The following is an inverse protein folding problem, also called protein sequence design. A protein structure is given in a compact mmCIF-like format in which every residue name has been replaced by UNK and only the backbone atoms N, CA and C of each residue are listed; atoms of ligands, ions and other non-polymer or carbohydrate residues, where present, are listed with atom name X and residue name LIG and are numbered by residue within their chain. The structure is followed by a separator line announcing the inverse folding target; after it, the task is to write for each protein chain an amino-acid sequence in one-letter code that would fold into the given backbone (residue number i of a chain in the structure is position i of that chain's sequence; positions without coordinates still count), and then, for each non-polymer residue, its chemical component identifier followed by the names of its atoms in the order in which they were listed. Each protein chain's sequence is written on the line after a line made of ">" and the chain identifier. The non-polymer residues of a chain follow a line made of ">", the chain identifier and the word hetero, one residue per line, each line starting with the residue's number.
data_IF_543407439751
#
_entry.id   IF_543407439751
#
_cell.length_a   1.000
_cell.length_b   1.000
_cell.length_c   1.000
_cell.angle_alpha   90.00
_cell.angle_beta   90.00
_cell.angle_gamma   90.00
#
_symmetry.space_group_name_H-M   'P 1'
#
loop_
_entity.id
_entity.type
_entity.pdbx_description
1 polymer ?
#
# COMPACT_ATOMS: atom_id res chain seq x y z
N UNK A 1 23.26 -73.83 21.64
CA UNK A 1 24.87 -73.85 21.85
C UNK A 1 24.69 -71.87 21.35
N UNK A 2 25.28 -71.42 22.16
CA UNK A 2 25.27 -69.90 22.47
C UNK A 2 25.97 -68.88 21.17
N UNK A 3 25.25 -67.91 21.04
CA UNK A 3 26.12 -66.77 20.78
C UNK A 3 25.05 -65.77 20.92
N UNK A 4 26.09 -64.54 21.78
CA UNK A 4 25.73 -62.97 21.68
C UNK A 4 25.24 -62.25 20.64
N UNK A 5 24.72 -61.06 20.38
CA UNK A 5 24.41 -60.12 19.79
C UNK A 5 24.68 -58.64 20.46
N UNK A 6 25.26 -58.00 20.94
CA UNK A 6 25.03 -56.45 21.74
C UNK A 6 24.49 -55.71 21.06
N UNK A 7 23.88 -54.69 22.44
CA UNK A 7 23.08 -53.88 21.89
C UNK A 7 23.20 -52.70 21.40
N UNK A 8 22.52 -51.95 20.11
CA UNK A 8 22.85 -51.25 19.38
C UNK A 8 21.94 -49.98 19.82
N UNK A 9 23.28 -48.93 20.37
CA UNK A 9 22.86 -47.73 20.41
C UNK A 9 22.49 -46.74 19.67
N UNK A 10 21.28 -46.16 20.16
CA UNK A 10 21.13 -44.83 18.87
C UNK A 10 21.58 -43.55 19.29
N UNK A 11 21.60 -44.02 17.37
CA UNK A 11 22.60 -42.24 17.20
C UNK A 11 21.39 -41.01 16.92
N UNK A 12 22.39 -40.36 18.44
CA UNK A 12 21.99 -38.91 18.00
C UNK A 12 22.92 -38.25 17.30
N UNK A 13 22.14 -37.99 16.20
CA UNK A 13 22.95 -37.56 15.20
C UNK A 13 21.34 -35.97 15.06
N UNK A 14 20.75 -35.13 15.89
CA UNK A 14 20.75 -34.12 15.79
C UNK A 14 21.45 -33.14 14.99
N UNK A 15 21.94 -33.13 14.17
CA UNK A 15 22.25 -31.58 13.37
C UNK A 15 21.87 -30.42 14.12
N UNK A 16 22.68 -29.43 14.62
CA UNK A 16 22.29 -28.24 15.20
C UNK A 16 21.42 -27.21 14.09
N UNK A 17 20.40 -27.11 14.27
CA UNK A 17 19.90 -26.17 13.47
C UNK A 17 20.46 -25.05 13.30
N UNK A 18 20.39 -25.05 11.80
CA UNK A 18 21.94 -23.37 11.50
C UNK A 18 21.40 -22.40 12.85
N UNK A 19 21.63 -21.97 13.01
CA UNK A 19 22.03 -20.48 13.87
C UNK A 19 21.48 -19.83 12.77
N UNK A 20 19.93 -19.41 13.07
CA UNK A 20 19.30 -17.73 12.32
C UNK A 20 20.15 -16.78 12.82
N UNK A 21 21.04 -16.20 11.76
CA UNK A 21 21.76 -15.14 11.65
C UNK A 21 20.48 -14.21 12.28
N UNK A 22 21.01 -13.03 13.46
CA UNK A 22 19.74 -12.02 13.28
C UNK A 22 20.08 -11.04 12.38
N UNK A 23 19.19 -10.83 11.63
CA UNK A 23 19.05 -9.73 10.75
C UNK A 23 19.83 -8.77 11.21
N UNK A 24 20.88 -8.15 10.10
CA UNK A 24 21.38 -7.44 10.25
C UNK A 24 20.97 -5.62 10.97
N UNK A 25 19.50 -5.47 10.17
CA UNK A 25 19.03 -3.98 10.31
C UNK A 25 18.74 -4.14 11.88
N UNK A 26 18.64 -5.33 12.76
CA UNK A 26 17.98 -5.47 13.87
C UNK A 26 18.92 -4.30 15.01
N UNK A 27 20.52 -4.79 14.16
CA UNK A 27 21.63 -4.30 15.13
C UNK A 27 21.48 -2.44 14.96
N UNK A 28 21.11 -1.77 13.95
CA UNK A 28 20.87 -0.24 13.53
C UNK A 28 19.88 0.12 14.21
N UNK A 29 20.04 1.46 14.96
CA UNK A 29 19.36 2.65 15.00
C UNK A 29 18.33 3.19 13.85
N UNK A 30 17.48 3.89 14.61
CA UNK A 30 16.24 3.90 13.36
C UNK A 30 16.46 4.98 12.87
N UNK A 31 17.57 5.88 13.12
CA UNK A 31 17.76 7.02 12.42
C UNK A 31 19.50 6.19 11.22
N UNK A 32 19.98 5.12 11.55
CA UNK A 32 20.60 4.42 10.42
C UNK A 32 19.86 3.49 9.34
N UNK A 33 18.84 2.53 9.98
CA UNK A 33 18.05 2.40 9.23
C UNK A 33 17.32 3.28 7.94
N UNK A 34 17.13 4.44 8.79
CA UNK A 34 16.27 6.09 8.35
C UNK A 34 17.59 6.31 6.81
N UNK A 35 19.07 5.95 7.12
CA UNK A 35 19.82 6.57 5.97
C UNK A 35 20.09 5.53 5.36
N UNK A 36 20.55 4.22 5.86
CA UNK A 36 19.91 3.13 4.52
C UNK A 36 18.76 3.07 3.37
N UNK A 37 17.99 3.19 3.96
CA UNK A 37 16.58 3.88 3.62
C UNK A 37 16.73 4.74 2.19
N UNK A 38 17.14 6.05 2.54
CA UNK A 38 17.64 7.11 1.39
C UNK A 38 19.10 6.92 0.78
N UNK A 39 19.64 6.19 1.01
CA UNK A 39 20.55 5.41 0.05
C UNK A 39 20.32 4.81 -1.04
N UNK A 40 19.69 3.96 -0.87
CA UNK A 40 18.49 2.92 -1.36
C UNK A 40 17.64 3.57 -2.72
N UNK A 41 16.90 4.55 -2.09
CA UNK A 41 16.19 4.91 -2.57
C UNK A 41 16.82 6.40 -3.63
N UNK A 42 17.76 6.93 -3.25
CA UNK A 42 18.85 8.06 -3.76
C UNK A 42 18.10 9.51 -3.56
N UNK A 43 17.90 10.41 -3.93
CA UNK A 43 17.96 11.85 -4.05
C UNK A 43 16.79 12.00 -5.12
N UNK A 44 15.68 12.89 -4.14
CA UNK A 44 14.54 13.41 -5.27
C UNK A 44 15.38 15.34 -6.02
N UNK A 45 14.51 15.46 -6.85
CA UNK A 45 15.04 16.67 -7.92
C UNK A 45 13.74 17.33 -7.44
N UNK A 46 13.91 18.93 -6.38
CA UNK A 46 13.17 19.71 -5.99
C UNK A 46 12.39 20.38 -6.98
N UNK A 47 13.00 20.26 -8.36
CA UNK A 47 12.42 20.65 -9.82
C UNK A 47 11.33 20.19 -10.67
N UNK A 48 11.22 19.02 -9.89
CA UNK A 48 9.99 17.90 -10.09
C UNK A 48 8.49 18.29 -9.72
N UNK A 49 8.55 18.66 -8.44
CA UNK A 49 7.62 19.21 -7.30
C UNK A 49 6.40 19.44 -8.20
N UNK A 50 6.03 20.16 -9.24
CA UNK A 50 4.92 20.39 -10.08
C UNK A 50 4.14 19.61 -9.92
N UNK A 51 3.96 18.46 -10.45
CA UNK A 51 3.29 17.35 -11.06
C UNK A 51 2.54 16.65 -9.48
N UNK A 52 3.52 16.35 -8.51
CA UNK A 52 3.41 15.70 -7.30
C UNK A 52 2.72 16.64 -6.32
N UNK A 53 2.57 18.05 -6.42
CA UNK A 53 2.12 18.94 -5.52
C UNK A 53 0.51 19.41 -6.44
N UNK A 54 0.47 18.67 -7.49
CA UNK A 54 -0.78 18.78 -8.41
C UNK A 54 -1.58 17.58 -7.98
N UNK A 55 -1.42 16.25 -7.61
CA UNK A 55 -1.74 15.71 -7.67
C UNK A 55 -2.28 15.34 -6.00
N UNK A 56 -1.45 15.77 -4.86
CA UNK A 56 -1.35 16.49 -4.08
C UNK A 56 -3.05 17.27 -3.37
N UNK A 57 -2.70 18.42 -4.62
CA UNK A 57 -3.83 19.37 -4.04
C UNK A 57 -5.80 18.81 -4.36
N UNK A 58 -5.28 17.95 -5.54
CA UNK A 58 -6.37 17.38 -6.06
C UNK A 58 -7.08 16.20 -4.96
N UNK A 59 -6.09 15.34 -4.34
CA UNK A 59 -6.39 14.28 -3.53
C UNK A 59 -7.28 14.62 -1.94
N UNK A 60 -6.38 16.01 -1.78
CA UNK A 60 -6.56 16.88 -0.07
C UNK A 60 -7.79 17.18 -0.59
N UNK A 61 -8.30 18.09 -1.56
CA UNK A 61 -9.42 18.57 -1.74
C UNK A 61 -10.65 17.46 -1.74
N UNK A 62 -10.60 16.53 -2.49
CA UNK A 62 -11.37 15.10 -2.61
C UNK A 62 -11.59 14.86 -1.04
N UNK A 63 -10.28 14.44 -0.88
CA UNK A 63 -10.26 14.07 0.62
C UNK A 63 -11.51 14.82 1.70
N UNK A 64 -11.15 16.14 1.72
CA UNK A 64 -12.17 16.57 2.61
C UNK A 64 -13.19 16.75 1.98
N UNK A 65 -13.86 16.34 0.47
CA UNK A 65 -15.34 16.39 -0.12
C UNK A 65 -15.86 15.15 0.27
N UNK A 66 -15.02 14.17 0.40
CA UNK A 66 -16.09 12.82 0.42
C UNK A 66 -15.38 11.90 1.40
N UNK A 67 -14.55 12.11 2.16
CA UNK A 67 -14.24 11.02 3.19
C UNK A 67 -14.48 11.88 4.80
N UNK A 68 -13.90 13.01 4.94
CA UNK A 68 -13.74 13.57 5.80
C UNK A 68 -14.90 14.48 6.93
N UNK A 69 -15.98 13.96 5.86
CA UNK A 69 -17.89 14.14 6.60
C UNK A 69 -18.34 12.93 6.78
N UNK A 70 -17.47 11.53 6.66
CA UNK A 70 -17.79 10.60 6.89
C UNK A 70 -16.78 10.09 8.36
N UNK A 71 -15.61 10.71 8.66
CA UNK A 71 -15.13 10.77 9.72
C UNK A 71 -16.00 11.75 10.84
N UNK A 72 -15.61 12.84 10.56
CA UNK A 72 -16.44 13.53 11.53
C UNK A 72 -18.27 13.04 11.50
N UNK A 73 -18.94 12.09 10.81
CA UNK A 73 -20.17 11.24 11.49
C UNK A 73 -19.76 9.93 12.75
N UNK A 74 -18.78 9.21 11.98
CA UNK A 74 -18.84 7.67 12.22
C UNK A 74 -17.73 7.84 13.46
N UNK A 75 -16.70 8.85 13.34
CA UNK A 75 -15.45 8.78 14.33
C UNK A 75 -15.11 9.98 14.27
N UNK A 76 -15.99 10.79 14.81
CA UNK A 76 -15.26 12.46 15.08
C UNK A 76 -13.90 12.68 16.02
N UNK A 77 -13.94 11.64 17.27
CA UNK A 77 -12.76 11.97 18.63
C UNK A 77 -11.60 11.63 17.78
N UNK A 78 -11.11 10.76 16.18
CA UNK A 78 -9.99 10.91 15.15
C UNK A 78 -9.73 12.56 14.78
N UNK A 79 -10.25 13.22 14.98
CA UNK A 79 -10.46 14.31 14.06
C UNK A 79 -9.10 15.51 15.42
N UNK A 80 -7.92 15.52 14.52
CA UNK A 80 -6.92 16.72 15.19
C UNK A 80 -6.04 15.59 16.18
N UNK A 81 -6.31 14.44 16.54
CA UNK A 81 -5.13 13.17 17.26
C UNK A 81 -4.69 12.65 16.35
N UNK A 82 -3.52 11.72 16.57
CA UNK A 82 -2.82 11.11 15.78
C UNK A 82 -3.66 10.23 15.17
N UNK A 83 -4.46 9.34 15.31
CA UNK A 83 -5.47 8.76 14.10
C UNK A 83 -5.77 9.20 13.27
N UNK A 84 -6.28 10.89 13.32
CA UNK A 84 -6.71 10.96 12.16
C UNK A 84 -5.62 12.08 11.01
N UNK A 85 -4.16 12.29 11.94
CA UNK A 85 -3.37 12.79 11.17
C UNK A 85 -2.73 11.48 10.08
N UNK A 86 -2.47 10.17 10.84
CA UNK A 86 -2.33 8.67 10.08
C UNK A 86 -3.09 8.62 9.05
N UNK A 87 -4.47 8.39 8.87
CA UNK A 87 -5.63 8.54 8.20
C UNK A 87 -5.26 9.35 7.40
N UNK A 88 -5.49 10.63 7.52
CA UNK A 88 -5.10 11.89 6.41
C UNK A 88 -3.78 11.45 5.40
N UNK A 89 -2.74 10.90 5.90
CA UNK A 89 -1.35 10.48 5.20
C UNK A 89 -1.55 8.91 4.50
N UNK A 90 -1.95 8.39 5.55
CA UNK A 90 -2.41 7.02 4.31
C UNK A 90 -3.31 7.26 3.19
N UNK A 91 -3.94 7.77 3.55
CA UNK A 91 -5.37 7.91 2.14
C UNK A 91 -4.84 8.68 1.51
N UNK A 92 -3.96 10.29 1.74
CA UNK A 92 -3.51 11.29 0.78
C UNK A 92 -2.17 10.87 0.08
N UNK A 93 -1.74 10.84 0.82
CA UNK A 93 0.01 10.59 0.16
C UNK A 93 0.54 9.19 -0.04
N UNK A 94 -0.39 8.20 0.55
CA UNK A 94 -0.20 7.09 -0.28
C UNK A 94 -0.70 6.50 -0.99
N UNK A 95 -2.06 5.77 -0.70
CA UNK A 95 -3.01 4.90 -1.35
C UNK A 95 -3.65 5.61 -2.37
N UNK A 96 -4.18 7.15 -2.01
CA UNK A 96 -4.62 7.90 -3.36
C UNK A 96 -4.47 7.88 -4.35
N UNK A 97 -2.41 8.29 -4.24
CA UNK A 97 -1.36 8.74 -5.12
C UNK A 97 -0.79 7.34 -6.45
N UNK A 98 -1.84 6.33 -5.82
CA UNK A 98 -1.42 5.39 -6.84
C UNK A 98 -2.31 5.26 -8.42
N UNK A 99 -3.35 5.11 -7.70
CA UNK A 99 -4.25 5.48 -8.89
C UNK A 99 -4.73 6.90 -9.54
N UNK A 100 -4.16 7.94 -9.14
CA UNK A 100 -3.40 8.71 -9.98
C UNK A 100 -2.49 9.12 -10.50
N UNK A 101 -1.46 8.36 -9.57
CA UNK A 101 -0.17 8.28 -10.94
C UNK A 101 -0.61 6.75 -12.38
N UNK A 102 -1.29 6.03 -12.19
CA UNK A 102 -1.83 5.03 -12.81
C UNK A 102 -2.85 5.54 -13.94
N UNK A 103 -3.56 6.52 -13.88
CA UNK A 103 -4.52 7.05 -14.82
C UNK A 103 -3.28 8.23 -15.69
N UNK A 104 -2.38 8.55 -15.02
CA UNK A 104 -1.06 9.95 -15.66
C UNK A 104 -0.04 8.64 -16.78
N UNK A 105 -0.09 7.47 -16.39
CA UNK A 105 0.97 6.26 -16.51
C UNK A 105 0.40 5.54 -17.72
N UNK A 106 -1.07 5.49 -17.70
CA UNK A 106 -2.00 4.13 -18.06
C UNK A 106 -2.10 4.04 -19.77
N UNK A 107 -2.37 2.89 -20.50
CA UNK A 107 -2.61 2.65 -22.06
C UNK A 107 -3.67 4.02 -22.48
N UNK A 108 -4.51 3.87 -21.92
CA UNK A 108 -5.80 4.80 -22.10
C UNK A 108 -5.70 5.76 -21.38
N UNK A 109 -5.22 6.93 -21.06
CA UNK A 109 -5.17 7.62 -20.13
C UNK A 109 -6.24 8.97 -20.29
N UNK A 110 -6.95 9.59 -19.25
CA UNK A 110 -7.92 10.33 -19.24
C UNK A 110 -7.14 11.55 -20.30
N UNK A 111 -8.57 12.13 -20.98
CA UNK A 111 -8.39 12.80 -22.09
C UNK A 111 -7.12 13.98 -22.14
N UNK A 112 -7.24 14.42 -21.11
CA UNK A 112 -6.39 15.67 -20.82
C UNK A 112 -4.56 15.29 -20.98
N UNK A 113 -4.24 13.59 -20.36
CA UNK A 113 -3.03 13.48 -20.22
C UNK A 113 -2.50 13.19 -22.04
N UNK A 114 -2.92 12.59 -22.76
CA UNK A 114 -3.04 12.38 -23.91
C UNK A 114 -2.00 13.06 -24.88
N UNK A 115 -2.66 14.31 -25.19
CA UNK A 115 -2.39 15.80 -25.66
C UNK A 115 -1.21 16.14 -24.54
N UNK A 116 -1.08 16.67 -23.80
CA UNK A 116 -0.31 16.82 -22.50
C UNK A 116 1.53 16.02 -22.87
N UNK A 117 1.38 14.36 -23.12
CA UNK A 117 2.46 13.47 -23.65
C UNK A 117 2.63 14.07 -24.94
N UNK A 118 1.93 13.89 -26.13
CA UNK A 118 2.10 14.34 -27.27
C UNK A 118 3.01 15.61 -27.21
N UNK A 119 2.07 16.84 -26.68
CA UNK A 119 2.97 18.17 -26.82
C UNK A 119 4.81 18.81 -26.16
N UNK A 120 4.08 17.73 -25.42
CA UNK A 120 5.54 17.36 -24.66
C UNK A 120 6.69 16.89 -24.88
N UNK A 121 6.81 15.68 -25.87
CA UNK A 121 7.41 15.11 -26.10
C UNK A 121 7.75 15.43 -27.52
N UNK A 122 6.84 16.14 -28.44
CA UNK A 122 6.80 16.81 -29.53
C UNK A 122 7.95 18.03 -29.28
N UNK A 123 8.05 18.84 -28.30
CA UNK A 123 8.84 20.01 -28.18
C UNK A 123 9.73 19.89 -27.83
N UNK A 124 9.93 18.53 -27.13
CA UNK A 124 11.71 18.21 -26.44
C UNK A 124 11.62 18.96 -25.49
N UNK A 125 10.27 18.71 -24.45
CA UNK A 125 10.72 19.45 -23.03
C UNK A 125 11.33 18.61 -21.97
N UNK A 126 12.04 19.34 -21.37
CA UNK A 126 13.04 19.12 -20.27
C UNK A 126 12.35 18.53 -19.25
N UNK A 127 12.79 17.55 -18.61
CA UNK A 127 11.89 17.15 -17.36
C UNK A 127 11.44 17.86 -16.22
N UNK A 128 11.69 18.86 -15.97
CA UNK A 128 11.30 20.01 -15.01
C UNK A 128 9.84 20.80 -15.94
N UNK A 129 10.37 20.85 -17.14
CA UNK A 129 9.28 21.55 -17.88
C UNK A 129 7.58 20.52 -17.90
N UNK A 130 8.13 19.03 -18.34
CA UNK A 130 7.04 18.13 -18.04
C UNK A 130 5.97 17.54 -16.88
N UNK A 131 7.01 18.10 -16.07
CA UNK A 131 6.50 18.15 -14.37
C UNK A 131 5.77 19.22 -14.45
N UNK A 132 5.53 20.79 -14.61
CA UNK A 132 4.52 21.59 -14.89
C UNK A 132 3.44 21.26 -15.22
N UNK A 133 3.64 20.98 -17.16
CA UNK A 133 2.82 20.70 -17.87
C UNK A 133 1.90 19.18 -17.90
N UNK A 134 2.53 18.30 -16.69
CA UNK A 134 1.63 17.50 -16.33
C UNK A 134 0.84 17.67 -15.17
N UNK A 135 1.43 18.87 -14.13
CA UNK A 135 0.54 19.05 -12.94
C UNK A 135 -0.78 20.30 -13.19
N UNK A 136 -0.23 20.92 -14.58
CA UNK A 136 -1.67 20.76 -15.20
C UNK A 136 -2.76 20.45 -15.95
N UNK A 137 -2.04 19.22 -16.27
CA UNK A 137 -2.68 18.21 -16.90
C UNK A 137 -3.29 17.08 -15.46
N UNK A 138 -2.97 17.17 -14.99
CA UNK A 138 -3.61 16.86 -13.43
C UNK A 138 -5.30 17.33 -13.15
N UNK A 139 -4.93 18.82 -12.94
CA UNK A 139 -6.18 19.64 -12.78
C UNK A 139 -7.50 19.22 -13.38
N UNK A 140 -6.74 19.24 -14.94
CA UNK A 140 -7.84 19.34 -16.11
C UNK A 140 -8.35 17.96 -15.94
N UNK A 141 -7.41 17.12 -15.47
CA UNK A 141 -7.99 15.56 -15.28
C UNK A 141 -9.05 15.54 -14.35
N UNK A 142 -8.94 16.11 -13.14
CA UNK A 142 -9.44 16.01 -11.94
C UNK A 142 -11.30 16.99 -12.29
N UNK A 143 -11.08 17.79 -13.24
CA UNK A 143 -12.59 18.54 -14.14
C UNK A 143 -12.91 17.72 -14.87
N UNK A 144 -12.33 16.35 -15.54
CA UNK A 144 -13.27 15.94 -16.46
C UNK A 144 -13.48 14.31 -16.16
N UNK A 145 -12.87 14.07 -15.15
CA UNK A 145 -12.60 12.53 -14.35
C UNK A 145 -14.35 12.38 -13.83
N UNK A 146 -14.78 11.21 -14.10
CA UNK A 146 -16.59 11.25 -13.58
C UNK A 146 -16.43 11.07 -12.23
N UNK A 147 -17.21 11.93 -11.62
CA UNK A 147 -17.55 11.90 -10.31
C UNK A 147 -17.35 10.83 -9.40
N UNK A 148 -18.03 9.94 -9.49
CA UNK A 148 -17.71 8.17 -9.34
C UNK A 148 -16.86 7.61 -8.49
N UNK A 149 -15.42 8.01 -10.39
CA UNK A 149 -14.62 7.46 -10.30
C UNK A 149 -13.47 7.89 -9.29
N UNK A 150 -13.98 9.40 -9.10
CA UNK A 150 -12.80 9.88 -8.03
C UNK A 150 -13.38 10.17 -6.55
N UNK A 151 -14.46 9.93 -6.59
CA UNK A 151 -15.06 9.48 -5.33
C UNK A 151 -14.70 8.15 -4.58
N UNK A 152 -14.34 7.07 -5.47
CA UNK A 152 -13.84 5.49 -5.08
C UNK A 152 -12.64 5.80 -5.06
N UNK A 153 -11.70 6.46 -5.82
CA UNK A 153 -10.44 6.37 -5.80
C UNK A 153 -10.38 6.55 -4.31
N UNK A 154 -10.99 8.11 -3.44
CA UNK A 154 -10.84 8.76 -2.36
C UNK A 154 -11.46 7.86 -1.41
N UNK A 155 -12.58 7.04 -1.59
CA UNK A 155 -12.98 6.18 -0.23
C UNK A 155 -12.41 4.98 -0.47
N UNK A 156 -12.06 4.05 -1.64
CA UNK A 156 -11.59 2.80 -1.23
C UNK A 156 -9.83 2.99 -0.09
N UNK A 157 -9.14 4.37 -1.03
CA UNK A 157 -7.45 4.28 -0.28
C UNK A 157 -8.27 4.90 1.21
N UNK A 158 -9.25 5.76 1.53
CA UNK A 158 -9.02 6.07 3.20
C UNK A 158 -10.22 4.31 3.88
N UNK A 159 -10.85 3.56 3.06
CA UNK A 159 -10.88 2.08 3.49
C UNK A 159 -9.90 1.42 4.24
N UNK A 160 -9.08 0.78 3.03
CA UNK A 160 -7.66 0.72 3.45
C UNK A 160 -6.74 1.29 4.43
N UNK A 161 -6.86 2.78 4.84
CA UNK A 161 -5.93 3.37 5.30
C UNK A 161 -6.56 3.17 6.95
N UNK A 162 -7.99 2.99 7.04
CA UNK A 162 -8.52 2.81 8.44
C UNK A 162 -8.50 0.94 8.55
N UNK A 163 -8.63 0.06 7.69
CA UNK A 163 -8.41 -1.38 8.30
C UNK A 163 -6.95 -1.23 8.77
N UNK A 164 -6.20 -0.86 8.38
CA UNK A 164 -4.49 -0.76 9.04
C UNK A 164 -4.74 -0.11 10.16
N UNK A 165 -5.06 1.34 10.35
CA UNK A 165 -5.14 1.42 11.62
C UNK A 165 -5.78 0.58 12.55
N UNK A 166 -7.46 -0.12 12.19
CA UNK A 166 -8.07 -0.70 12.91
C UNK A 166 -6.74 -1.87 13.27
N UNK A 167 -6.12 -2.47 12.91
CA UNK A 167 -5.47 -4.04 12.79
C UNK A 167 -4.33 -3.90 13.73
N UNK A 168 -3.33 -2.23 13.46
CA UNK A 168 -2.90 -1.81 14.34
C UNK A 168 -2.82 -1.43 15.63
N UNK A 169 -4.24 -0.68 15.55
CA UNK A 169 -4.39 0.11 17.05
C UNK A 169 -5.53 -0.09 17.93
N UNK A 170 -6.86 -0.44 17.24
CA UNK A 170 -8.06 -0.71 17.53
C UNK A 170 -8.38 -2.29 18.32
N UNK A 171 -7.53 -3.59 17.45
CA UNK A 171 -8.12 -4.93 17.69
C UNK A 171 -6.73 -5.47 19.03
N UNK A 172 -6.00 -3.85 19.44
CA UNK A 172 -5.17 -4.40 20.69
C UNK A 172 -5.56 -5.52 21.90
N UNK A 173 -5.31 -6.07 22.25
CA UNK A 173 -5.62 -7.60 23.34
C UNK A 173 -6.70 -8.04 22.95
N UNK A 174 -6.84 -8.22 21.37
CA UNK A 174 -8.28 -8.51 21.16
C UNK A 174 -7.23 -10.32 20.18
N UNK A 175 -7.89 -11.29 21.12
CA UNK A 175 -7.65 -12.79 20.54
C UNK A 175 -8.07 -12.72 19.41
N UNK A 176 -6.81 -13.59 18.37
CA UNK A 176 -6.86 -13.24 16.91
C UNK A 176 -8.04 -13.80 16.29
N UNK A 177 -8.65 -14.83 16.61
CA UNK A 177 -9.67 -15.33 15.88
C UNK A 177 -10.36 -14.17 15.65
N UNK A 178 -10.77 -14.06 17.16
CA UNK A 178 -12.39 -12.79 17.41
C UNK A 178 -11.91 -11.71 17.03
N UNK A 179 -10.46 -11.40 16.33
CA UNK A 179 -10.19 -10.32 15.36
C UNK A 179 -10.81 -10.37 13.71
N UNK A 180 -10.61 -11.45 13.42
CA UNK A 180 -10.66 -11.98 12.25
C UNK A 180 -12.36 -12.34 11.98
N UNK A 181 -13.11 -12.68 12.96
CA UNK A 181 -14.28 -12.59 13.15
C UNK A 181 -15.25 -11.76 12.89
N UNK A 182 -14.58 -10.57 13.63
CA UNK A 182 -15.62 -8.99 13.60
C UNK A 182 -14.61 -8.10 12.25
N UNK A 183 -13.58 -8.59 11.72
CA UNK A 183 -13.64 -7.69 10.40
C UNK A 183 -14.26 -8.16 9.34
N UNK A 184 -14.21 -10.08 9.27
CA UNK A 184 -14.95 -10.38 8.51
C UNK A 184 -16.40 -10.14 8.62
N UNK A 185 -17.03 -10.10 9.77
CA UNK A 185 -18.40 -9.81 10.16
C UNK A 185 -18.71 -8.34 9.83
N UNK A 186 -17.44 -7.58 10.00
CA UNK A 186 -17.76 -6.19 9.38
C UNK A 186 -17.61 -6.47 8.32
N UNK A 187 -17.15 -6.70 7.25
CA UNK A 187 -17.19 -6.26 5.89
C UNK A 187 -18.81 -7.13 5.30
N UNK A 188 -18.79 -8.23 5.93
CA UNK A 188 -20.56 -9.29 5.82
C UNK A 188 -21.34 -8.52 5.76
N UNK A 189 -21.19 -7.36 6.93
CA UNK A 189 -22.44 -6.91 7.53
C UNK A 189 -23.10 -7.63 8.63
N UNK A 190 -22.26 -8.53 9.01
CA UNK A 190 -22.94 -9.30 10.08
C UNK A 190 -22.67 -9.32 11.66
N UNK A 191 -21.87 -8.26 11.60
CA UNK A 191 -21.39 -7.77 12.91
C UNK A 191 -20.87 -6.25 12.73
N UNK A 192 -21.54 -5.65 14.12
CA UNK A 192 -21.53 -4.29 13.84
C UNK A 192 -20.79 -3.80 15.75
N UNK A 193 -20.18 -3.03 15.96
CA UNK A 193 -19.87 -2.26 17.44
C UNK A 193 -20.58 -1.59 17.62
N UNK A 194 -21.18 -2.30 18.93
CA UNK A 194 -22.14 -1.63 20.38
C UNK A 194 -21.44 -0.76 20.87
N UNK A 195 -22.04 0.10 21.53
CA UNK A 195 -21.58 1.01 22.80
C UNK A 195 -20.08 1.24 23.47
N UNK A 196 -20.23 -0.04 23.97
CA UNK A 196 -19.05 -0.55 25.22
C UNK A 196 -18.29 -0.96 24.11
N UNK A 197 -17.55 -1.61 23.17
CA UNK A 197 -16.86 -1.72 21.79
C UNK A 197 -15.78 -0.46 21.72
N UNK A 198 -14.49 -0.88 22.42
CA UNK A 198 -13.51 0.01 22.39
C UNK A 198 -12.87 0.06 21.05
N UNK A 199 -12.67 1.75 20.83
CA UNK A 199 -13.09 2.33 19.19
C UNK A 199 -14.05 1.83 18.40
N UNK A 200 -15.20 1.92 18.98
CA UNK A 200 -16.15 1.97 18.33
C UNK A 200 -16.96 2.90 16.93
N UNK A 201 -16.13 4.05 16.88
CA UNK A 201 -16.02 4.77 15.71
C UNK A 201 -15.33 4.45 14.58
N UNK A 202 -14.21 4.05 14.98
CA UNK A 202 -13.20 3.21 13.68
C UNK A 202 -13.80 2.23 13.13
N UNK A 203 -14.19 1.15 13.72
CA UNK A 203 -15.13 0.45 13.32
C UNK A 203 -16.60 0.53 12.62
N UNK A 204 -17.43 1.80 12.76
CA UNK A 204 -18.03 2.41 11.97
C UNK A 204 -17.79 3.39 11.06
N UNK A 205 -16.43 4.00 11.02
CA UNK A 205 -15.75 4.06 9.71
C UNK A 205 -15.57 3.33 8.98
N UNK A 206 -15.28 2.19 8.70
CA UNK A 206 -14.76 0.66 8.33
C UNK A 206 -16.20 0.78 7.54
N UNK A 207 -17.42 0.32 8.17
CA UNK A 207 -18.57 0.06 7.46
C UNK A 207 -18.59 1.14 6.87
N UNK A 208 -19.04 2.24 7.26
CA UNK A 208 -19.18 3.33 5.88
C UNK A 208 -18.38 3.85 4.86
N UNK A 209 -17.44 3.83 5.41
CA UNK A 209 -16.65 3.52 3.76
C UNK A 209 -17.18 2.29 2.63
N UNK A 210 -17.18 1.25 3.45
CA UNK A 210 -17.61 0.23 2.68
C UNK A 210 -18.72 0.50 2.38
N UNK A 211 -19.42 0.97 2.84
CA UNK A 211 -21.51 1.43 2.36
C UNK A 211 -21.35 2.32 1.47
N UNK A 212 -20.54 3.20 1.04
CA UNK A 212 -20.30 4.61 0.41
C UNK A 212 -19.40 4.27 -0.90
N UNK A 213 -18.34 3.20 -0.73
CA UNK A 213 -17.93 3.04 -2.13
C UNK A 213 -18.59 2.07 -2.98
N UNK A 214 -19.46 1.75 -2.72
CA UNK A 214 -20.09 0.60 -3.45
C UNK A 214 -21.57 1.42 -4.11
N UNK A 215 -21.82 2.64 -3.31
CA UNK A 215 -23.30 2.92 -3.51
C UNK A 215 -23.13 4.12 -5.01
N UNK A 216 -24.18 3.69 -5.88
CA UNK A 216 -23.98 4.11 -7.61
C UNK A 216 -23.32 3.31 -8.16
N UNK A 217 -23.12 2.12 -8.07
CA UNK A 217 -22.61 1.02 -8.81
C UNK A 217 -23.84 0.23 -9.40
N UNK A 218 -24.16 0.51 -10.82
CA UNK A 218 -25.64 0.50 -11.62
C UNK A 218 -24.93 -0.78 -13.02
N UNK A 219 -23.76 -0.65 -13.46
CA UNK A 219 -23.22 -2.48 -13.62
C UNK A 219 -22.97 -3.26 -13.50
N UNK A 220 -22.75 -4.20 -14.32
CA UNK A 220 -21.98 -5.09 -14.12
C UNK A 220 -20.87 -5.24 -13.66
N UNK A 221 -20.08 -4.78 -14.77
CA UNK A 221 -18.92 -4.80 -14.92
C UNK A 221 -17.83 -4.43 -13.33
N UNK A 222 -18.25 -3.00 -13.12
CA UNK A 222 -17.65 -2.18 -11.86
C UNK A 222 -18.52 -2.81 -10.71
N UNK A 223 -19.41 -3.89 -10.73
CA UNK A 223 -20.14 -4.88 -9.54
C UNK A 223 -18.80 -5.71 -9.61
N UNK A 224 -18.35 -6.44 -10.95
CA UNK A 224 -17.50 -7.72 -10.83
C UNK A 224 -16.02 -7.22 -10.31
N UNK A 225 -15.64 -6.22 -10.66
CA UNK A 225 -14.25 -5.78 -10.08
C UNK A 225 -14.57 -5.23 -9.08
N UNK A 226 -15.51 -4.83 -8.46
CA UNK A 226 -15.49 -4.66 -6.55
C UNK A 226 -15.21 -5.80 -5.77
N UNK A 227 -16.24 -6.50 -6.60
CA UNK A 227 -16.36 -8.12 -5.99
C UNK A 227 -15.48 -8.53 -5.45
N UNK A 228 -14.22 -9.00 -6.93
CA UNK A 228 -12.86 -9.10 -6.90
C UNK A 228 -11.73 -8.05 -5.84
N UNK A 229 -11.86 -7.37 -6.14
CA UNK A 229 -11.34 -6.35 -5.16
C UNK A 229 -11.66 -6.83 -3.71
N UNK A 230 -13.18 -7.15 -2.59
CA UNK A 230 -13.45 -7.42 -1.76
C UNK A 230 -13.04 -9.08 -1.53
N UNK A 231 -13.21 -9.69 -2.37
CA UNK A 231 -12.67 -10.99 -2.27
C UNK A 231 -11.20 -11.47 -1.45
N UNK A 232 -10.40 -10.55 -2.43
CA UNK A 232 -9.31 -10.16 -1.92
C UNK A 232 -8.65 -9.44 -0.92
N UNK A 233 -9.58 -8.85 -0.44
CA UNK A 233 -9.80 -8.19 1.23
C UNK A 233 -9.95 -9.34 2.21
N UNK A 234 -10.85 -10.10 1.95
CA UNK A 234 -11.38 -11.05 2.74
C UNK A 234 -10.17 -12.56 2.70
N UNK A 235 -9.14 -12.57 2.11
CA UNK A 235 -8.00 -12.78 2.26
C UNK A 235 -7.50 -12.55 2.67
N UNK A 236 -7.34 -11.48 3.00
CA UNK A 236 -5.90 -10.59 3.57
C UNK A 236 -6.29 -10.51 5.43
N UNK A 237 -7.82 -10.68 5.71
CA UNK A 237 -8.25 -11.03 6.78
C UNK A 237 -8.23 -12.39 7.36
N UNK A 238 -8.43 -13.01 6.44
CA UNK A 238 -7.76 -14.70 6.82
C UNK A 238 -6.33 -14.76 7.21
N UNK A 239 -5.87 -13.87 6.04
CA UNK A 239 -3.88 -13.84 6.23
C UNK A 239 -3.69 -13.74 7.74
N UNK A 240 -4.01 -12.68 8.05
CA UNK A 240 -3.71 -11.47 9.72
C UNK A 240 -4.15 -12.77 10.28
N UNK A 241 -5.08 -13.02 10.14
CA UNK A 241 -5.42 -14.75 11.65
C UNK A 241 -4.69 -15.77 11.56
N UNK A 242 -4.11 -15.82 10.38
CA UNK A 242 -2.78 -16.57 10.33
C UNK A 242 -2.01 -16.69 11.02
N UNK A 243 -1.30 -15.63 10.19
CA UNK A 243 0.02 -14.83 11.11
C UNK A 243 0.06 -15.03 12.30
N UNK A 244 -1.46 -14.22 13.13
CA UNK A 244 -1.32 -14.01 14.43
C UNK A 244 -1.22 -15.73 15.17
N UNK A 245 -1.65 -16.63 14.88
CA UNK A 245 -1.91 -17.89 14.98
C UNK A 245 -0.82 -18.74 14.90
N UNK A 246 -0.11 -18.61 13.78
CA UNK A 246 1.33 -19.31 13.63
C UNK A 246 1.14 -19.96 12.62
N UNK A 247 0.19 -20.42 11.99
CA UNK A 247 -0.24 -21.23 10.90
C UNK A 247 1.49 -20.70 9.73
N UNK A 248 1.69 -21.44 9.37
CA UNK A 248 3.37 -21.40 8.63
C UNK A 248 2.87 -21.00 7.06
N UNK A 249 3.27 -19.67 6.56
CA UNK A 249 2.85 -19.59 4.92
C UNK A 249 3.84 -20.43 4.19
N UNK A 250 3.48 -20.87 3.20
CA UNK A 250 4.45 -21.86 2.55
C UNK A 250 5.47 -20.61 1.60
N UNK A 251 4.95 -19.50 1.50
CA UNK A 251 5.59 -18.67 0.83
C UNK A 251 7.05 -18.06 1.80
N UNK A 252 7.19 -18.36 2.75
CA UNK A 252 8.36 -17.44 3.54
C UNK A 252 7.72 -16.01 4.05
N UNK A 253 6.76 -15.41 3.25
CA UNK A 253 6.53 -14.08 3.37
C UNK A 253 5.15 -13.87 4.37
N UNK A 254 5.31 -14.28 5.41
CA UNK A 254 4.65 -14.60 6.92
C UNK A 254 2.90 -14.13 6.45
N UNK A 255 2.51 -14.40 5.56
CA UNK A 255 1.34 -14.33 5.13
C UNK A 255 0.96 -12.78 4.64
N UNK A 256 2.12 -12.03 4.60
CA UNK A 256 1.90 -10.23 4.12
C UNK A 256 1.36 -9.88 2.59
N UNK A 257 1.60 -11.33 1.88
CA UNK A 257 1.00 -10.87 0.38
C UNK A 257 -0.08 -11.04 0.49
N UNK A 258 -1.39 -11.71 0.51
CA UNK A 258 -2.64 -11.38 0.84
C UNK A 258 -3.15 -9.59 1.35
N UNK A 259 -2.18 -9.33 2.34
CA UNK A 259 -2.45 -7.92 1.73
C UNK A 259 -2.21 -7.18 1.22
N UNK A 260 -0.96 -7.32 0.43
CA UNK A 260 -0.17 -6.80 -0.67
C UNK A 260 -1.31 -6.45 -2.05
N UNK A 261 -2.08 -7.56 -1.83
CA UNK A 261 -2.90 -8.02 -3.33
C UNK A 261 -4.23 -7.62 -3.12
N UNK A 262 -4.37 -7.85 -1.72
CA UNK A 262 -6.00 -6.89 -1.57
C UNK A 262 -6.08 -5.38 -1.36
N UNK A 263 -5.07 -4.75 -1.07
CA UNK A 263 -4.56 -3.33 -1.14
C UNK A 263 -5.06 -2.91 -2.35
N UNK A 264 -4.23 -3.74 -3.85
CA UNK A 264 -3.81 -2.90 -4.89
C UNK A 264 -5.17 -3.22 -5.72
N UNK A 265 -5.86 -4.37 -5.70
CA UNK A 265 -7.52 -5.31 -6.32
C UNK A 265 -8.18 -4.01 -5.63
N UNK A 266 -8.41 -3.27 -3.97
CA UNK A 266 -8.90 -2.26 -4.28
C UNK A 266 -8.63 -0.83 -4.89
N UNK A 267 -7.45 -0.55 -4.99
CA UNK A 267 -7.14 0.84 -5.51
C UNK A 267 -7.07 0.53 -7.08
N UNK A 268 -6.67 -0.65 -7.34
CA UNK A 268 -6.99 -0.76 -9.41
C UNK A 268 -9.25 -0.54 -9.49
N UNK A 269 -9.32 -1.24 -8.87
CA UNK A 269 -11.23 -1.50 -9.26
C UNK A 269 -11.75 0.24 -9.35
N UNK A 270 -11.23 1.29 -8.96
CA UNK A 270 -12.00 2.79 -9.51
C UNK A 270 -10.96 3.21 -10.62
N UNK A 271 -10.27 2.51 -10.89
CA UNK A 271 -9.52 3.13 -12.38
C UNK A 271 -9.21 1.42 -13.39
N UNK A 272 -10.06 0.61 -13.29
CA UNK A 272 -10.09 -0.26 -13.70
C UNK A 272 -9.98 -0.38 -15.36
N UNK A 273 -10.62 0.65 -15.62
CA UNK A 273 -11.04 1.06 -17.37
C UNK A 273 -9.55 1.64 -18.12
N UNK A 274 -8.80 1.90 -17.15
CA UNK A 274 -7.58 3.31 -17.57
C UNK A 274 -6.33 1.54 -17.40
N UNK A 275 -6.51 1.28 -16.36
CA UNK A 275 -5.10 0.39 -15.66
C UNK A 275 -5.64 -0.88 -16.03
N UNK A 276 -4.63 -1.40 -17.02
CA UNK A 276 -4.75 -2.73 -18.07
C UNK A 276 -3.52 -3.63 -16.63
N UNK A 277 -3.50 -5.10 -17.13
CA UNK A 277 -2.92 -5.96 -16.23
C UNK A 277 -1.11 -5.59 -15.79
N UNK A 278 -0.25 -4.45 -16.87
CA UNK A 278 0.60 -4.07 -16.27
C UNK A 278 0.95 -2.91 -15.39
N UNK A 279 -0.51 -2.38 -14.94
CA UNK A 279 -0.61 -1.11 -14.13
C UNK A 279 -0.63 -1.87 -12.89
N UNK A 280 -1.49 -3.09 -13.19
CA UNK A 280 -2.10 -3.67 -11.74
C UNK A 280 -0.54 -4.11 -11.33
N UNK A 281 0.35 -5.30 -12.21
CA UNK A 281 1.41 -5.35 -11.85
C UNK A 281 2.26 -4.12 -11.03
N UNK A 282 2.68 -2.83 -11.80
CA UNK A 282 3.46 -2.02 -11.20
C UNK A 282 2.73 -1.92 -9.98
N UNK A 283 1.33 -1.60 -9.54
CA UNK A 283 1.12 -1.14 -8.40
C UNK A 283 1.08 -2.35 -7.13
N UNK A 284 1.16 -3.68 -7.74
CA UNK A 284 1.26 -4.46 -6.95
C UNK A 284 3.16 -4.64 -6.54
N UNK A 285 3.91 -4.24 -7.48
CA UNK A 285 5.41 -4.12 -7.25
C UNK A 285 5.17 -2.88 -6.21
N UNK A 286 4.71 -2.04 -6.13
CA UNK A 286 4.59 -0.69 -5.06
C UNK A 286 3.90 -1.37 -3.98
N UNK A 287 3.35 -1.70 -3.68
CA UNK A 287 2.45 -2.22 -2.42
C UNK A 287 3.66 -3.47 -1.53
N UNK A 288 4.33 -3.87 -2.46
CA UNK A 288 5.16 -5.13 -1.69
C UNK A 288 6.51 -4.15 -1.38
N UNK A 289 6.94 -3.37 -2.36
CA UNK A 289 8.22 -2.19 -1.85
C UNK A 289 7.90 -1.57 -0.36
N UNK A 290 6.77 -1.17 -0.05
CA UNK A 290 6.07 -0.10 0.71
C UNK A 290 5.73 -1.55 2.11
N UNK A 291 5.73 -2.56 2.09
CA UNK A 291 5.62 -3.59 2.86
C UNK A 291 6.98 -3.78 3.50
N UNK A 292 7.83 -4.18 2.13
CA UNK A 292 9.04 -4.84 2.58
C UNK A 292 9.82 -3.29 3.69
N UNK A 293 9.71 -1.97 3.40
CA UNK A 293 10.09 -0.68 3.91
C UNK A 293 9.36 -0.75 5.25
N UNK A 294 8.61 -1.00 5.27
CA UNK A 294 7.64 -0.98 6.53
C UNK A 294 8.37 -2.08 7.62
N UNK A 295 8.43 -3.26 7.52
CA UNK A 295 8.73 -4.29 7.55
C UNK A 295 10.53 -4.02 8.46
N UNK A 296 11.02 -3.53 7.33
CA UNK A 296 12.49 -2.70 7.87
C UNK A 296 12.54 -1.69 8.62
N UNK A 297 12.05 -0.11 8.60
CA UNK A 297 11.78 0.57 9.54
C UNK A 297 11.35 -0.13 10.73
N UNK A 298 10.33 -0.91 11.01
CA UNK A 298 9.28 -1.37 11.90
C UNK A 298 10.41 -2.58 12.79
N UNK A 299 11.39 -3.30 12.06
CA UNK A 299 12.07 -4.05 12.55
C UNK A 299 12.03 -4.22 14.05
N UNK A 300 12.40 -3.45 14.82
CA UNK A 300 12.59 -3.35 16.28
C UNK A 300 11.56 -3.48 17.02
N UNK A 301 10.31 -2.56 16.92
CA UNK A 301 8.97 -2.60 17.95
C UNK A 301 8.23 -4.21 16.94
N UNK A 302 8.34 -4.60 15.50
CA UNK A 302 8.07 -5.78 15.47
C UNK A 302 8.41 -6.89 16.13
N UNK A 303 9.61 -6.92 16.39
CA UNK A 303 10.48 -8.19 17.26
C UNK A 303 8.99 -8.61 18.61
N UNK A 304 8.47 -7.60 18.87
CA UNK A 304 7.45 -7.66 20.23
C UNK A 304 6.13 -7.93 20.17
N UNK A 305 6.01 -8.07 18.53
CA UNK A 305 4.32 -7.85 18.12
C UNK A 305 4.08 -9.99 18.29
N UNK A 306 2.91 -9.60 18.27
CA UNK A 306 2.53 -11.62 17.87
C UNK A 306 2.76 -12.23 16.53
N UNK A 307 2.88 -11.20 15.35
CA UNK A 307 3.26 -11.35 14.11
C UNK A 307 4.60 -11.55 14.04
N UNK A 308 5.50 -12.73 13.47
CA UNK A 308 6.80 -11.97 12.61
C UNK A 308 6.61 -12.03 11.14
N UNK A 309 7.83 -11.24 11.14
CA UNK A 309 7.53 -10.70 9.85
C UNK A 309 8.29 -11.51 8.91
N UNK A 310 8.61 -11.11 7.60
CA UNK A 310 9.54 -11.90 6.90
C UNK A 310 11.59 -11.62 6.83
N UNK A 311 11.43 -10.18 6.89
CA UNK A 311 12.42 -9.05 7.78
C UNK A 311 12.53 -9.71 9.03
N UNK A 312 12.15 -10.30 10.10
CA UNK A 312 12.39 -10.56 10.77
C UNK A 312 12.99 -12.17 10.90
N UNK A 313 12.21 -13.06 10.00
CA UNK A 313 12.57 -14.22 9.63
C UNK A 313 14.22 -14.34 8.89
N UNK A 314 14.16 -13.12 8.37
CA UNK A 314 15.45 -13.02 7.40
C UNK A 314 15.14 -13.94 6.13
N UNK A 315 13.95 -13.68 5.79
CA UNK A 315 13.31 -14.53 4.19
C UNK A 315 13.48 -12.87 3.54
N UNK A 316 13.23 -11.95 4.04
CA UNK A 316 13.45 -10.28 3.50
C UNK A 316 14.55 -9.68 4.49
N UNK A 317 15.49 -8.84 3.24
CA UNK A 317 16.85 -7.90 4.05
C UNK A 317 16.77 -7.03 3.64
N UNK A 318 18.07 -6.14 3.50
CA UNK A 318 18.40 -4.70 3.08
C UNK A 318 18.75 -5.24 1.06
N UNK A 319 18.64 -6.49 0.60
CA UNK A 319 19.10 -6.68 -0.86
C UNK A 319 17.79 -6.76 -1.04
N UNK A 320 16.97 -7.91 -0.27
CA UNK A 320 15.34 -7.51 -0.84
C UNK A 320 14.50 -6.56 -1.17
N UNK A 321 15.13 -5.43 -0.28
CA UNK A 321 14.66 -3.74 -0.65
C UNK A 321 14.84 -3.13 -1.39
N UNK A 322 16.04 -2.86 -1.67
CA UNK A 322 16.98 -2.56 -3.18
C UNK A 322 16.79 -2.59 -3.91
N UNK A 323 16.25 -4.91 -4.17
CA UNK A 323 15.91 -5.34 -5.41
C UNK A 323 14.40 -4.84 -5.84
N UNK A 324 13.78 -4.81 -4.76
CA UNK A 324 12.33 -4.39 -5.01
C UNK A 324 11.80 -3.08 -5.06
N UNK A 325 12.83 -2.15 -4.65
CA UNK A 325 12.84 -0.45 -5.09
C UNK A 325 13.28 -0.29 -6.29
N UNK A 326 14.36 -1.30 -6.79
CA UNK A 326 14.88 -0.77 -8.44
C UNK A 326 13.57 -1.33 -9.30
N UNK A 327 12.40 -2.51 -9.02
CA UNK A 327 12.01 -2.78 -9.87
C UNK A 327 10.60 -2.10 -9.83
N UNK A 328 10.37 -1.08 -8.82
CA UNK A 328 9.17 -0.35 -9.03
C UNK A 328 9.67 0.98 -9.51
N UNK A 329 10.99 0.96 -10.05
CA UNK A 329 11.29 2.29 -10.80
C UNK A 329 11.38 1.94 -11.81
N UNK A 330 11.84 0.67 -12.52
CA UNK A 330 11.62 0.23 -13.86
C UNK A 330 10.54 0.00 -14.68
N UNK A 331 9.45 -0.51 -13.14
CA UNK A 331 7.94 -0.83 -13.64
C UNK A 331 7.27 0.31 -13.83
N UNK A 332 7.45 1.21 -13.53
CA UNK A 332 7.05 2.73 -13.88
C UNK A 332 7.33 3.35 -15.00
N UNK A 333 8.70 3.01 -15.67
CA UNK A 333 9.19 3.47 -16.75
C UNK A 333 8.99 2.26 -18.01
N UNK A 334 8.46 1.07 -17.51
CA UNK A 334 8.20 -0.16 -18.38
C UNK A 334 6.39 0.01 -18.74
N UNK A 335 5.53 0.70 -17.45
CA UNK A 335 4.58 1.09 -17.59
C UNK A 335 4.01 2.55 -18.83
N UNK A 336 4.82 3.27 -18.53
CA UNK A 336 4.91 4.31 -19.25
C UNK A 336 5.12 4.01 -20.68
N UNK A 337 6.09 3.09 -21.43
CA UNK A 337 6.82 2.72 -22.52
C UNK A 337 5.17 1.54 -22.78
N UNK A 338 4.53 0.95 -22.03
CA UNK A 338 3.47 -0.09 -22.64
C UNK A 338 2.16 0.91 -23.45
N UNK A 339 2.08 2.28 -22.57
CA UNK A 339 1.29 3.34 -22.99
C UNK A 339 1.95 3.72 -24.32
N UNK A 340 2.90 3.55 -25.04
CA UNK A 340 3.56 4.14 -26.29
C UNK A 340 4.49 4.97 -26.17
N UNK A 341 4.83 5.29 -24.85
CA UNK A 341 5.94 6.13 -24.72
C UNK A 341 7.39 5.49 -25.27
N UNK A 342 8.04 6.90 -25.92
CA UNK A 342 9.51 6.31 -26.39
C UNK A 342 10.58 7.68 -26.16
N UNK A 343 10.13 8.80 -25.75
CA UNK A 343 10.36 10.14 -25.56
C UNK A 343 11.42 9.54 -24.40
N UNK A 344 12.59 10.15 -24.21
CA UNK A 344 13.31 9.53 -22.83
C UNK A 344 13.36 10.66 -21.38
N UNK A 345 13.36 11.98 -22.05
CA UNK A 345 13.18 12.83 -21.30
C UNK A 345 11.50 12.79 -20.43
N UNK A 346 10.92 12.17 -21.32
CA UNK A 346 9.19 12.03 -20.49
C UNK A 346 9.38 10.31 -19.39
N UNK A 347 9.64 9.14 -20.31
CA UNK A 347 10.09 8.44 -18.82
C UNK A 347 11.46 8.91 -18.03
N UNK A 348 12.35 9.73 -18.36
CA UNK A 348 13.19 9.91 -17.48
C UNK A 348 12.33 11.00 -15.96
N UNK A 349 11.43 11.89 -16.51
CA UNK A 349 10.35 12.31 -15.85
C UNK A 349 9.15 11.92 -14.82
N UNK A 350 8.81 10.58 -15.61
CA UNK A 350 8.15 9.47 -14.95
C UNK A 350 8.63 8.92 -13.67
N UNK A 351 9.92 7.89 -13.89
CA UNK A 351 10.59 7.71 -13.07
C UNK A 351 11.36 8.52 -11.44
N UNK A 352 11.40 9.62 -12.10
CA UNK A 352 11.82 10.88 -10.82
C UNK A 352 10.85 11.47 -10.68
N UNK A 353 9.53 11.68 -11.09
CA UNK A 353 8.11 11.65 -10.20
C UNK A 353 8.45 10.85 -9.28
N UNK A 354 8.18 9.98 -9.96
CA UNK A 354 7.61 8.47 -8.83
C UNK A 354 8.71 8.62 -7.34
N UNK A 355 9.87 8.55 -7.78
CA UNK A 355 11.32 8.77 -7.01
C UNK A 355 10.62 9.60 -5.60
N UNK A 356 10.31 11.10 -6.23
CA UNK A 356 10.11 11.81 -5.45
C UNK A 356 8.60 11.63 -3.97
N UNK A 357 7.91 10.97 -5.19
CA UNK A 357 6.28 10.73 -4.20
C UNK A 357 6.51 9.19 -2.96
N UNK A 358 7.56 8.66 -3.45
CA UNK A 358 8.15 7.37 -2.60
C UNK A 358 8.77 7.98 -1.55
N UNK A 359 10.13 8.56 -1.57
CA UNK A 359 10.77 9.20 -1.06
C UNK A 359 9.71 10.26 0.17
N UNK A 360 9.01 10.79 0.18
CA UNK A 360 8.30 11.68 1.01
C UNK A 360 7.38 11.11 1.61
N UNK A 361 6.68 9.79 1.47
CA UNK A 361 6.49 8.29 2.01
C UNK A 361 7.60 7.84 3.07
N UNK A 362 8.09 7.19 2.42
CA UNK A 362 9.60 6.63 2.97
C UNK A 362 9.44 7.54 4.42
N UNK A 363 10.09 8.79 3.98
CA UNK A 363 10.28 9.64 5.16
C UNK A 363 9.06 10.06 6.23
N UNK A 364 8.28 9.83 5.50
CA UNK A 364 7.20 9.97 6.83
C UNK A 364 6.88 8.57 7.48
N UNK A 365 6.77 7.87 7.03
CA UNK A 365 7.14 6.56 7.56
C UNK A 365 8.45 6.13 8.84
N UNK A 366 9.73 6.58 8.63
CA UNK A 366 10.41 6.65 9.26
C UNK A 366 10.38 7.91 10.45
N UNK A 367 9.46 8.94 10.09
CA UNK A 367 8.95 9.87 11.24
C UNK A 367 8.24 9.32 12.09
N UNK A 368 7.56 8.33 12.06
CA UNK A 368 6.28 7.23 12.72
C UNK A 368 5.04 8.45 12.44
N UNK A 369 4.81 9.25 11.31
CA UNK A 369 3.68 9.98 10.98
C UNK A 369 2.93 8.99 10.14
N UNK A 370 3.28 7.70 9.61
CA UNK A 370 2.63 6.59 9.30
C UNK A 370 1.87 5.87 10.08
N UNK A 371 2.32 5.69 11.56
CA UNK A 371 2.37 4.92 12.86
C UNK A 371 1.42 5.23 13.86
#
# INVERSE_FOLDING_TARGET
>A
MVAVAAPSSPSSGASPSPLVSMPAALALTDAERGAVVRRIMGTADPSLAAFPAAVRRVVFSRHARYVQPLIAQHWPESLGERAGRKLRFLTCNLYATAPYTVLFSAPQPPFPVGPARWLGSRLGLSTTSLSRLAGVAVGATAAVLPALTERRILLFAAFIATIDHVYDHCLDGVDPVERGRRMGGLLDGTWTPDATTTHAGAFRLVRALHDEMQAGIDNDDDQRELDRALARLRDYVDAEVKAMTGVPDPSGCCWRMPGVLGTIDGLVFPVWRHAGEQARQWMYDVSLFVQVLDDYLDIVKDRGELRPTPMLTGHWDEATLEAIWSKTLDGIVALAKSSGVTDDNWLAFVRETYRMMALETAEAMGAGTAD
#
